data_IF_026207094241
#
_entry.id   IF_026207094241
#
_cell.length_a   1.000
_cell.length_b   1.000
_cell.length_c   1.000
_cell.angle_alpha   90.00
_cell.angle_beta   90.00
_cell.angle_gamma   90.00
#
_symmetry.space_group_name_H-M   'P 1'
#
loop_
_entity.id
_entity.type
_entity.pdbx_description
1 polymer ?
#
# COMPACT_ATOMS: atom_id res chain seq x y z
N UNK A 1 29.39 -15.02 10.03
CA UNK A 1 28.72 -15.78 8.33
C UNK A 1 27.82 -14.86 8.16
N UNK A 2 27.99 -14.49 6.58
CA UNK A 2 27.23 -13.54 5.78
C UNK A 2 25.93 -14.57 6.04
N UNK A 3 24.86 -13.53 6.16
CA UNK A 3 23.22 -13.64 6.01
C UNK A 3 23.04 -14.37 5.27
N UNK A 4 21.96 -15.66 5.85
CA UNK A 4 21.27 -16.47 4.95
C UNK A 4 19.82 -15.17 4.41
N UNK A 5 19.48 -15.47 3.51
CA UNK A 5 18.40 -15.20 2.98
C UNK A 5 16.96 -16.11 2.66
N UNK A 6 16.37 -15.77 3.31
CA UNK A 6 14.99 -16.56 3.71
C UNK A 6 14.08 -15.94 2.82
N UNK A 7 13.31 -16.17 2.18
CA UNK A 7 12.16 -16.18 1.13
C UNK A 7 12.16 -15.43 0.31
N UNK A 8 11.64 -15.11 -0.99
CA UNK A 8 11.49 -14.20 -1.95
C UNK A 8 12.25 -14.51 -3.16
N UNK A 9 12.69 -15.93 -2.88
CA UNK A 9 13.47 -15.79 -4.50
C UNK A 9 12.08 -16.85 -5.24
N UNK A 10 12.19 -15.74 -6.63
CA UNK A 10 11.18 -16.15 -7.47
C UNK A 10 9.95 -15.73 -7.17
N UNK A 11 9.35 -15.02 -5.87
CA UNK A 11 7.62 -14.76 -5.17
C UNK A 11 8.14 -12.78 -5.43
N UNK A 12 6.72 -12.51 -5.12
CA UNK A 12 6.75 -11.03 -5.29
C UNK A 12 5.90 -10.67 -3.69
N UNK A 13 5.25 -11.83 -2.98
CA UNK A 13 5.52 -11.05 -1.55
C UNK A 13 6.06 -11.52 -0.61
N UNK A 14 5.96 -11.23 0.76
CA UNK A 14 6.85 -11.80 1.74
C UNK A 14 8.01 -11.62 2.38
N UNK A 15 8.50 -10.44 1.75
CA UNK A 15 9.98 -9.91 1.80
C UNK A 15 10.73 -10.23 3.65
N UNK A 16 11.22 -11.10 3.48
CA UNK A 16 12.33 -11.07 5.15
C UNK A 16 13.44 -11.23 4.53
N UNK A 17 14.84 -10.68 5.09
CA UNK A 17 15.66 -11.40 5.05
C UNK A 17 16.31 -11.22 6.56
N UNK A 18 17.30 -12.39 6.77
CA UNK A 18 18.14 -12.70 8.08
C UNK A 18 19.42 -12.09 7.83
N UNK A 19 19.84 -11.48 8.67
CA UNK A 19 21.59 -11.44 8.91
C UNK A 19 21.99 -11.18 10.24
N UNK A 20 22.95 -12.09 10.30
CA UNK A 20 23.90 -11.63 11.94
C UNK A 20 25.11 -11.29 11.63
N UNK A 21 25.61 -10.78 12.49
CA UNK A 21 26.71 -9.85 12.65
C UNK A 21 27.65 -9.97 14.26
N UNK A 22 28.52 -10.54 14.42
CA UNK A 22 28.64 -11.06 15.78
C UNK A 22 27.81 -11.72 16.38
N UNK A 23 27.17 -11.47 17.29
CA UNK A 23 26.04 -12.00 18.14
C UNK A 23 24.43 -11.60 17.81
N UNK A 24 24.53 -10.56 17.16
CA UNK A 24 23.60 -9.72 16.92
C UNK A 24 22.75 -10.03 15.55
N UNK A 25 21.62 -10.84 15.61
CA UNK A 25 20.56 -11.05 14.79
C UNK A 25 19.66 -9.86 14.96
N UNK A 26 18.96 -9.89 13.06
CA UNK A 26 18.90 -8.69 12.24
C UNK A 26 17.80 -9.54 11.48
N UNK A 27 16.44 -8.63 11.30
CA UNK A 27 15.82 -8.81 9.90
C UNK A 27 16.19 -7.50 9.30
N UNK A 28 15.90 -7.80 7.58
CA UNK A 28 15.31 -6.64 6.84
C UNK A 28 14.02 -7.10 6.56
N UNK A 29 12.88 -6.35 6.60
CA UNK A 29 11.84 -6.60 6.43
C UNK A 29 11.08 -7.75 7.13
N UNK A 30 10.02 -8.06 7.17
CA UNK A 30 9.35 -9.25 7.94
C UNK A 30 7.60 -8.95 7.23
N UNK A 31 7.73 -9.44 5.93
CA UNK A 31 6.49 -9.26 5.36
C UNK A 31 5.60 -10.17 5.26
N UNK A 32 4.09 -10.15 5.17
CA UNK A 32 3.49 -11.20 4.87
C UNK A 32 3.12 -11.52 3.62
N UNK A 33 3.10 -13.08 3.32
CA UNK A 33 2.78 -13.65 2.21
C UNK A 33 1.32 -13.08 1.46
N UNK A 34 0.88 -12.56 0.31
CA UNK A 34 -0.49 -12.11 -0.41
C UNK A 34 -0.51 -13.31 -1.00
N UNK A 35 -2.14 -13.85 -1.63
CA UNK A 35 -2.03 -14.40 -2.16
C UNK A 35 -3.44 -15.77 -1.93
N UNK A 36 -3.71 -16.96 -2.76
CA UNK A 36 -5.05 -17.38 -2.40
C UNK A 36 -4.46 -18.12 -0.79
N UNK A 37 -3.36 -18.35 -0.74
CA UNK A 37 -2.82 -19.41 0.37
C UNK A 37 -2.04 -18.46 1.57
N UNK A 38 -3.09 -17.19 2.18
CA UNK A 38 -2.91 -16.14 2.44
C UNK A 38 -2.67 -16.44 4.18
N UNK A 39 -2.82 -17.62 4.82
CA UNK A 39 -2.47 -18.22 5.72
C UNK A 39 -1.39 -19.20 5.83
N UNK A 40 -0.58 -19.32 4.55
CA UNK A 40 0.31 -20.55 4.89
C UNK A 40 1.36 -19.73 4.66
N UNK A 41 1.52 -18.39 5.40
CA UNK A 41 3.47 -17.55 6.32
C UNK A 41 3.96 -18.90 6.73
N UNK A 42 5.17 -18.95 6.05
CA UNK A 42 6.56 -19.64 6.48
C UNK A 42 7.07 -19.83 7.52
N UNK A 43 7.41 -20.28 8.24
CA UNK A 43 7.96 -19.57 9.99
C UNK A 43 8.78 -19.03 9.68
N UNK A 44 9.27 -18.12 10.36
CA UNK A 44 10.69 -17.39 10.28
C UNK A 44 11.69 -18.10 10.92
N UNK A 45 13.11 -18.09 10.28
CA UNK A 45 14.01 -19.03 10.75
C UNK A 45 14.30 -19.40 11.76
N UNK A 46 14.11 -18.24 12.40
CA UNK A 46 14.76 -17.70 13.67
C UNK A 46 14.20 -17.45 14.86
N UNK A 47 13.94 -18.05 16.36
CA UNK A 47 13.33 -17.84 17.29
C UNK A 47 12.87 -15.82 17.41
N UNK A 48 11.57 -15.89 17.32
CA UNK A 48 11.53 -14.08 17.30
C UNK A 48 12.13 -14.02 18.62
N UNK A 49 12.55 -14.39 19.71
CA UNK A 49 12.97 -14.07 20.87
C UNK A 49 14.59 -13.42 20.88
N UNK A 50 14.89 -14.15 19.95
CA UNK A 50 16.55 -14.09 19.62
C UNK A 50 17.04 -12.83 18.87
N UNK A 51 15.86 -12.31 17.76
CA UNK A 51 15.62 -11.24 16.89
C UNK A 51 16.19 -9.93 17.83
N UNK A 52 17.38 -9.42 17.46
CA UNK A 52 17.54 -7.84 18.19
C UNK A 52 16.67 -6.58 17.95
N UNK A 53 16.99 -6.40 16.01
CA UNK A 53 16.93 -5.64 15.17
C UNK A 53 15.95 -5.77 13.75
N UNK A 54 14.92 -4.78 13.71
CA UNK A 54 14.97 -5.35 12.56
C UNK A 54 14.71 -4.05 11.58
N UNK A 55 14.91 -4.01 10.35
CA UNK A 55 15.14 -2.62 9.57
C UNK A 55 14.15 -2.93 8.58
N UNK A 56 12.99 -1.81 8.77
CA UNK A 56 11.82 -1.81 7.95
C UNK A 56 11.93 -1.28 6.35
N UNK A 57 11.75 -1.60 5.40
CA UNK A 57 12.20 -0.85 4.03
C UNK A 57 10.87 0.16 3.80
N UNK A 58 9.84 0.13 3.74
CA UNK A 58 8.80 0.42 3.51
C UNK A 58 7.64 -0.01 4.38
N UNK A 59 6.00 0.56 4.16
CA UNK A 59 5.08 -0.12 5.15
C UNK A 59 3.91 -1.09 4.17
N UNK A 60 4.26 -1.06 3.47
CA UNK A 60 3.45 -2.50 2.73
C UNK A 60 3.65 -3.47 3.57
N UNK A 61 2.44 -4.23 3.20
CA UNK A 61 1.97 -5.32 4.32
C UNK A 61 2.55 -6.83 3.77
N UNK A 62 3.55 -6.83 2.52
CA UNK A 62 4.44 -7.74 2.15
C UNK A 62 5.56 -7.72 2.59
N UNK A 63 6.08 -6.44 3.48
CA UNK A 63 7.33 -5.81 3.99
C UNK A 63 7.12 -5.72 5.30
N UNK A 64 6.16 -5.46 5.73
CA UNK A 64 6.11 -5.05 7.18
C UNK A 64 5.10 -5.91 8.36
N UNK A 65 3.87 -6.57 7.31
CA UNK A 65 2.67 -7.61 8.01
C UNK A 65 3.06 -8.62 8.64
N UNK A 66 4.25 -9.26 9.29
CA UNK A 66 4.43 -10.50 9.98
C UNK A 66 5.15 -9.21 11.46
N UNK A 67 5.26 -8.30 11.47
CA UNK A 67 6.01 -7.34 12.49
C UNK A 67 5.15 -7.85 13.68
N UNK A 68 3.62 -7.83 13.74
CA UNK A 68 2.78 -8.43 14.97
C UNK A 68 2.81 -9.42 15.24
N UNK A 69 3.11 -10.33 14.16
CA UNK A 69 3.70 -11.98 14.93
C UNK A 69 4.79 -12.38 15.20
N UNK A 70 5.34 -11.31 15.21
CA UNK A 70 6.89 -11.60 15.44
C UNK A 70 6.97 -10.97 17.02
N UNK A 71 6.31 -10.08 17.49
CA UNK A 71 5.74 -9.22 18.41
C UNK A 71 4.88 -10.65 19.75
N UNK A 72 4.12 -10.76 18.83
CA UNK A 72 3.52 -12.13 19.80
C UNK A 72 4.55 -13.27 19.76
N UNK A 73 5.24 -13.47 18.88
CA UNK A 73 5.69 -14.82 19.57
C UNK A 73 7.17 -14.35 20.13
N UNK A 74 7.47 -13.04 20.89
CA UNK A 74 8.62 -12.54 22.03
C UNK A 74 9.67 -11.61 21.25
N UNK A 75 9.48 -11.01 20.34
CA UNK A 75 10.57 -10.22 19.74
C UNK A 75 10.16 -8.69 20.68
N UNK A 76 11.15 -8.41 21.42
CA UNK A 76 11.06 -7.45 21.94
C UNK A 76 12.46 -6.20 21.79
N UNK A 77 13.04 -6.58 20.52
CA UNK A 77 14.13 -5.60 20.10
C UNK A 77 13.96 -4.17 19.59
N UNK A 78 14.38 -3.28 18.68
CA UNK A 78 13.79 -2.45 18.33
C UNK A 78 13.91 -2.44 16.49
N UNK A 79 13.05 -1.59 15.69
CA UNK A 79 12.76 -1.60 14.39
C UNK A 79 12.68 0.03 14.39
N UNK A 80 13.79 0.17 13.17
CA UNK A 80 14.23 0.88 12.43
C UNK A 80 13.65 1.40 11.04
N UNK A 81 13.46 2.43 10.97
CA UNK A 81 12.47 2.57 9.83
C UNK A 81 12.44 4.38 9.48
N UNK A 82 11.93 4.46 8.61
CA UNK A 82 11.75 6.27 8.52
C UNK A 82 10.57 6.39 8.73
N UNK A 83 11.02 7.72 9.28
CA UNK A 83 9.22 8.61 10.04
C UNK A 83 8.42 8.27 9.12
N UNK A 84 8.17 8.76 8.50
CA UNK A 84 7.16 8.43 7.43
C UNK A 84 6.50 6.85 7.32
N UNK A 85 7.50 5.83 7.16
CA UNK A 85 7.07 4.59 7.14
C UNK A 85 6.42 3.89 8.30
N UNK A 86 7.23 4.15 9.65
CA UNK A 86 6.63 4.32 10.63
C UNK A 86 5.07 5.01 11.05
N UNK A 87 4.81 5.57 10.82
CA UNK A 87 3.75 6.25 10.16
C UNK A 87 2.20 6.05 9.95
N UNK A 88 3.16 5.26 8.65
CA UNK A 88 2.09 4.29 8.04
C UNK A 88 1.91 2.89 8.28
N UNK A 89 3.07 2.04 9.31
CA UNK A 89 3.12 0.93 9.49
C UNK A 89 1.90 1.00 10.67
N UNK A 90 1.64 2.39 11.78
CA UNK A 90 0.64 2.12 12.95
C UNK A 90 -0.41 2.31 12.40
N UNK A 91 -0.79 2.87 11.19
CA UNK A 91 -2.14 2.93 10.89
C UNK A 91 -2.39 1.32 9.83
N UNK A 92 -1.70 1.08 9.28
CA UNK A 92 -1.35 -0.25 7.98
C UNK A 92 -1.71 -1.59 9.26
N UNK A 93 -0.64 -1.85 10.24
CA UNK A 93 -0.70 -3.23 11.08
C UNK A 93 -2.22 -3.04 11.62
N UNK A 94 -2.55 -2.00 12.31
CA UNK A 94 -3.79 -1.92 12.94
C UNK A 94 -5.12 -2.30 12.25
N UNK A 95 -5.27 -1.70 10.41
CA UNK A 95 -6.34 -2.46 9.69
C UNK A 95 -6.12 -3.63 9.03
N UNK A 96 -4.47 -4.03 9.64
CA UNK A 96 -4.38 -5.76 8.80
C UNK A 96 -5.06 -6.62 10.44
N UNK A 97 -4.51 -6.39 11.21
CA UNK A 97 -5.26 -6.77 12.73
C UNK A 97 -6.72 -7.10 12.57
N UNK A 98 -6.96 -5.90 12.38
CA UNK A 98 -8.67 -5.77 12.16
C UNK A 98 -9.33 -6.75 11.44
N UNK A 99 -8.91 -6.53 10.32
CA UNK A 99 -9.19 -7.26 9.05
C UNK A 99 -9.16 -8.72 9.59
N UNK A 100 -8.06 -9.37 10.23
CA UNK A 100 -7.92 -10.70 10.12
C UNK A 100 -8.89 -11.23 11.45
N UNK A 101 -8.98 -10.55 12.17
CA UNK A 101 -10.34 -10.67 13.47
C UNK A 101 -11.56 -11.19 12.80
N UNK A 102 -12.09 -9.94 11.95
CA UNK A 102 -12.99 -10.14 11.46
C UNK A 102 -13.56 -10.95 10.72
N UNK A 103 -12.57 -11.36 9.39
CA UNK A 103 -12.24 -12.80 9.13
C UNK A 103 -12.70 -13.78 9.72
N UNK A 104 -11.81 -13.91 10.85
CA UNK A 104 -11.63 -15.29 11.88
C UNK A 104 -12.88 -15.18 12.44
N UNK A 105 -13.71 -14.17 12.75
CA UNK A 105 -15.20 -14.32 13.38
C UNK A 105 -15.57 -14.52 12.51
N UNK A 106 -15.96 -14.28 11.06
CA UNK A 106 -16.72 -14.28 10.11
C UNK A 106 -16.75 -15.83 9.55
N UNK A 107 -15.47 -16.64 9.40
CA UNK A 107 -15.50 -17.98 9.18
C UNK A 107 -16.03 -18.88 10.15
N UNK A 108 -15.60 -18.49 12.11
CA UNK A 108 -15.98 -19.16 12.62
C UNK A 108 -17.46 -19.13 12.96
N UNK A 109 -17.97 -18.33 12.63
CA UNK A 109 -19.72 -17.83 12.78
C UNK A 109 -20.01 -19.72 11.90
N UNK A 110 -19.24 -19.62 10.87
CA UNK A 110 -19.99 -20.66 9.99
C UNK A 110 -19.38 -21.85 10.43
N UNK A 111 -18.29 -22.05 11.00
CA UNK A 111 -17.89 -23.34 11.25
C UNK A 111 -18.26 -24.10 12.31
N UNK A 112 -18.73 -23.07 13.32
CA UNK A 112 -19.02 -23.37 14.51
C UNK A 112 -21.05 -23.84 14.34
N UNK A 113 -21.68 -23.34 13.10
CA UNK A 113 -22.70 -23.94 12.02
C UNK A 113 -22.84 -25.38 11.88
N UNK A 114 -21.52 -25.64 11.32
CA UNK A 114 -20.89 -27.15 10.58
C UNK A 114 -20.43 -28.04 11.26
N UNK A 115 -19.78 -27.80 12.67
CA UNK A 115 -19.34 -28.20 13.12
C UNK A 115 -17.61 -28.45 13.07
N UNK A 116 -17.08 -27.37 12.59
CA UNK A 116 -15.51 -27.31 12.20
C UNK A 116 -14.95 -26.78 12.68
N UNK A 117 -13.78 -26.68 13.21
CA UNK A 117 -12.57 -26.12 14.44
C UNK A 117 -12.35 -24.63 13.30
N UNK A 118 -12.64 -23.64 14.78
CA UNK A 118 -12.07 -22.41 14.57
C UNK A 118 -10.70 -22.14 13.70
N UNK A 119 -10.95 -20.66 12.83
CA UNK A 119 -9.50 -20.42 12.83
C UNK A 119 -9.29 -19.07 13.65
N UNK A 120 -8.09 -18.98 13.88
CA UNK A 120 -7.47 -18.32 15.16
C UNK A 120 -6.64 -17.24 13.65
N UNK A 121 -6.88 -16.03 14.07
CA UNK A 121 -5.94 -14.62 13.15
C UNK A 121 -4.30 -14.82 13.47
N UNK A 122 -3.45 -14.53 12.56
CA UNK A 122 -2.44 -14.27 13.07
C UNK A 122 -2.01 -13.93 14.02
N UNK A 123 -2.67 -12.87 14.27
CA UNK A 123 -2.33 -11.90 15.43
C UNK A 123 -3.57 -10.88 15.65
N UNK A 124 -3.67 -10.15 16.82
CA UNK A 124 -4.58 -9.92 17.23
C UNK A 124 -4.26 -7.77 17.30
N UNK A 125 -4.93 -7.38 17.75
CA UNK A 125 -4.84 -5.87 17.87
C UNK A 125 -3.67 -5.35 19.02
N UNK A 126 -3.74 -6.03 19.94
CA UNK A 126 -3.06 -5.61 21.25
C UNK A 126 -1.76 -6.38 20.38
N UNK A 127 -1.71 -7.62 19.71
CA UNK A 127 -0.20 -7.54 19.31
C UNK A 127 0.35 -6.48 18.01
N UNK A 128 -0.30 -5.97 17.56
CA UNK A 128 -0.13 -4.85 16.92
C UNK A 128 0.11 -3.65 17.29
N UNK A 129 -0.73 -3.63 18.08
CA UNK A 129 -0.64 -1.83 19.18
C UNK A 129 0.78 -2.18 20.20
N UNK A 130 1.29 -3.71 20.48
CA UNK A 130 2.16 -3.71 21.05
C UNK A 130 3.53 -3.48 20.44
N UNK A 131 3.61 -3.82 18.88
CA UNK A 131 4.99 -4.26 18.11
C UNK A 131 4.88 -2.66 17.68
N UNK A 132 4.31 -1.99 17.76
CA UNK A 132 4.66 -0.71 17.34
C UNK A 132 5.33 0.43 18.33
N UNK A 133 5.35 0.33 19.71
CA UNK A 133 6.48 0.75 20.97
C UNK A 133 7.67 0.46 20.92
N UNK A 134 7.74 -0.53 19.08
CA UNK A 134 9.47 -0.57 19.66
C UNK A 134 9.74 0.00 18.46
N UNK A 135 9.17 0.73 17.71
CA UNK A 135 9.79 1.63 16.41
C UNK A 135 10.48 2.76 16.48
N UNK A 136 11.62 2.86 16.16
CA UNK A 136 12.67 3.84 16.31
C UNK A 136 12.81 4.77 14.72
N UNK A 137 11.68 6.01 15.04
CA UNK A 137 12.05 6.53 13.51
C UNK A 137 13.50 7.53 13.52
N UNK A 138 13.35 6.93 11.82
CA UNK A 138 14.97 7.84 11.08
C UNK A 138 14.54 8.76 10.17
N UNK A 139 15.71 9.25 10.00
CA UNK A 139 15.80 10.47 8.87
C UNK A 139 16.70 9.97 7.86
N UNK A 140 16.21 10.05 6.48
CA UNK A 140 17.10 10.04 5.12
C UNK A 140 18.47 10.65 5.25
N UNK A 141 19.42 9.56 4.33
CA UNK A 141 20.59 9.99 3.84
C UNK A 141 21.51 10.51 5.66
N UNK A 142 20.96 9.66 6.89
CA UNK A 142 21.95 9.72 8.16
C UNK A 142 22.50 8.31 8.21
N UNK A 143 23.82 8.41 8.58
CA UNK A 143 24.27 7.11 8.98
C UNK A 143 24.09 7.15 10.20
N UNK A 144 23.06 5.96 10.78
CA UNK A 144 22.91 5.64 12.18
C UNK A 144 24.10 4.60 12.35
N UNK A 145 24.15 4.54 13.55
CA UNK A 145 24.88 3.55 14.44
C UNK A 145 23.99 2.43 15.50
N UNK A 146 24.29 1.35 15.04
CA UNK A 146 22.85 0.78 15.83
C UNK A 146 23.88 0.22 16.86
N UNK A 147 24.68 -0.49 16.83
CA UNK A 147 25.19 -1.13 17.76
C UNK A 147 26.76 -1.28 17.51
N UNK A 148 27.62 -1.55 18.54
CA UNK A 148 28.89 -2.23 17.90
C UNK A 148 29.34 -3.15 16.78
N UNK A 149 30.18 -2.74 15.84
CA UNK A 149 29.26 -3.78 14.14
C UNK A 149 28.48 -3.15 13.01
N UNK A 150 27.91 -2.65 13.52
CA UNK A 150 26.70 -2.64 12.36
C UNK A 150 25.71 -1.25 12.94
N UNK A 151 26.00 -0.75 11.45
CA UNK A 151 25.89 0.61 10.91
C UNK A 151 24.32 0.86 9.58
N UNK A 152 23.64 1.81 9.47
CA UNK A 152 22.62 2.16 8.58
C UNK A 152 22.57 2.88 8.07
N UNK A 153 21.71 3.38 6.49
CA UNK A 153 21.45 4.63 6.24
C UNK A 153 20.27 4.14 5.31
N UNK A 154 18.98 5.05 5.45
CA UNK A 154 17.85 4.80 4.65
C UNK A 154 17.79 5.89 3.15
N UNK A 155 17.98 5.36 2.48
CA UNK A 155 17.86 5.89 0.94
C UNK A 155 16.40 6.38 0.11
N UNK A 156 15.96 7.52 0.32
CA UNK A 156 14.57 7.25 -0.80
C UNK A 156 14.98 6.67 -1.76
N UNK A 157 13.44 5.03 -1.60
CA UNK A 157 13.42 4.81 -2.84
C UNK A 157 12.44 5.06 -3.71
N UNK A 158 11.52 6.27 -3.69
CA UNK A 158 10.62 6.65 -4.46
C UNK A 158 9.63 6.07 -5.35
N UNK A 159 9.95 4.56 -4.18
CA UNK A 159 8.22 3.78 -4.05
C UNK A 159 6.99 4.27 -3.46
N UNK A 160 6.81 4.35 -2.09
CA UNK A 160 5.90 4.90 -1.57
C UNK A 160 6.29 5.48 -0.74
N UNK A 161 5.53 6.77 0.51
CA UNK A 161 6.01 7.32 0.80
C UNK A 161 6.77 6.82 1.94
N UNK A 162 7.95 7.42 2.73
CA UNK A 162 8.73 7.04 3.59
C UNK A 162 9.88 5.85 3.05
N UNK A 163 9.27 5.09 1.72
CA UNK A 163 9.96 4.08 1.08
C UNK A 163 11.49 4.23 1.13
N UNK A 164 12.39 3.55 1.43
CA UNK A 164 13.82 3.03 1.58
C UNK A 164 14.36 2.04 0.98
N UNK A 165 15.48 2.10 0.01
CA UNK A 165 16.43 1.41 0.42
C UNK A 165 17.29 1.43 1.50
N UNK A 166 18.08 0.26 2.07
CA UNK A 166 18.53 0.07 3.46
C UNK A 166 20.28 -0.07 2.77
N UNK A 167 20.86 0.58 3.44
CA UNK A 167 22.34 0.43 3.06
C UNK A 167 22.87 -0.02 4.73
N UNK A 168 23.42 -0.96 4.50
CA UNK A 168 24.07 -2.04 5.79
C UNK A 168 25.71 -2.32 5.53
N UNK A 169 26.11 -1.76 7.13
CA UNK A 169 27.63 -1.72 7.10
C UNK A 169 27.48 -2.95 8.33
N UNK A 170 28.12 -3.70 8.47
CA UNK A 170 28.54 -5.10 8.88
C UNK A 170 29.84 -4.99 9.13
N UNK A 171 30.77 -4.82 10.56
CA UNK A 171 32.46 -5.24 10.72
C UNK A 171 32.24 -6.57 11.98
N UNK A 172 33.02 -7.28 11.48
CA UNK A 172 33.54 -8.06 11.82
C UNK A 172 34.88 -8.23 12.57
N UNK A 173 35.81 -7.83 13.20
CA UNK A 173 37.27 -7.98 13.97
C UNK A 173 37.84 -6.62 12.52
N UNK A 174 38.34 -6.59 11.58
CA UNK A 174 39.01 -5.54 11.36
C UNK A 174 38.65 -5.36 9.37
N UNK A 175 37.28 -6.38 9.57
CA UNK A 175 36.05 -6.12 7.59
C UNK A 175 35.15 -5.61 7.87
N UNK A 176 34.99 -4.69 7.04
CA UNK A 176 33.75 -4.44 6.89
C UNK A 176 33.18 -4.47 5.66
N UNK A 177 31.69 -5.09 5.65
CA UNK A 177 31.05 -5.26 4.43
C UNK A 177 29.83 -4.36 4.42
N UNK A 178 29.70 -3.77 3.28
CA UNK A 178 28.49 -3.07 2.71
C UNK A 178 27.24 -4.01 1.99
N UNK A 179 25.95 -3.83 2.57
CA UNK A 179 24.97 -4.88 1.89
C UNK A 179 23.91 -3.87 1.33
N UNK A 180 23.49 -3.88 0.71
CA UNK A 180 22.33 -3.40 0.01
C UNK A 180 20.64 -4.51 0.02
N UNK A 181 19.71 -3.05 0.70
CA UNK A 181 18.58 -3.82 0.24
C UNK A 181 17.46 -2.77 -0.16
N UNK A 182 17.16 -3.23 -1.74
CA UNK A 182 16.55 -2.26 -2.42
C UNK A 182 15.26 -1.64 -1.85
N UNK A 183 14.73 -2.81 -1.14
CA UNK A 183 13.18 -2.48 -0.80
C UNK A 183 12.53 -2.95 -2.21
N UNK A 184 11.51 -2.16 -2.49
CA UNK A 184 10.81 -1.83 -3.98
C UNK A 184 11.35 -0.86 -4.33
N UNK A 185 11.61 -0.20 -5.69
CA UNK A 185 11.71 0.69 -5.98
C UNK A 185 10.75 1.06 -6.92
N UNK A 186 10.78 2.74 -6.63
CA UNK A 186 9.67 2.90 -7.67
C UNK A 186 10.36 3.43 -8.70
N UNK A 187 9.43 4.12 -9.75
CA UNK A 187 9.91 4.63 -11.03
C UNK A 187 9.95 5.82 -11.05
N UNK A 188 11.23 6.84 -11.89
CA UNK A 188 11.07 8.12 -12.20
C UNK A 188 9.93 8.99 -12.52
N UNK A 189 9.49 10.41 -12.07
CA UNK A 189 8.62 11.14 -12.05
C UNK A 189 7.46 10.66 -11.98
N UNK A 190 7.57 10.08 -10.61
CA UNK A 190 6.22 10.39 -9.92
C UNK A 190 6.00 11.75 -9.31
N UNK A 191 4.51 12.14 -9.31
CA UNK A 191 4.18 13.42 -9.04
C UNK A 191 4.01 14.06 -7.90
N UNK A 192 3.98 13.46 -6.44
CA UNK A 192 3.49 13.79 -5.19
C UNK A 192 5.24 13.31 -5.02
N UNK A 193 5.69 12.22 -4.72
CA UNK A 193 6.69 11.92 -4.15
C UNK A 193 8.05 12.16 -4.81
N UNK A 194 9.33 11.85 -4.26
CA UNK A 194 10.66 11.64 -4.72
C UNK A 194 10.87 10.89 -5.50
N UNK A 195 11.76 10.87 -6.72
CA UNK A 195 12.57 10.05 -7.03
C UNK A 195 13.31 9.82 -6.45
N UNK A 196 13.57 7.91 -6.59
CA UNK A 196 14.54 7.46 -6.20
C UNK A 196 15.86 7.81 -6.52
N UNK A 197 16.61 7.66 -5.43
CA UNK A 197 18.08 7.96 -5.03
C UNK A 197 18.97 6.84 -5.57
N UNK A 198 20.28 7.25 -5.94
CA UNK A 198 20.83 6.08 -6.33
C UNK A 198 22.38 5.84 -5.38
N UNK A 199 22.60 4.31 -5.01
CA UNK A 199 23.19 4.25 -4.15
C UNK A 199 24.87 3.77 -5.16
N UNK A 200 25.64 4.58 -5.35
CA UNK A 200 26.98 4.00 -5.62
C UNK A 200 27.75 2.83 -5.88
N UNK A 201 28.35 2.71 -4.70
CA UNK A 201 28.69 0.87 -3.94
C UNK A 201 28.51 0.13 -2.99
N UNK A 202 28.39 -0.92 -3.26
CA UNK A 202 28.21 -2.23 -2.09
C UNK A 202 28.66 -3.23 -2.47
N UNK A 203 29.46 -3.82 -1.80
CA UNK A 203 29.62 -5.20 -1.73
C UNK A 203 29.26 -6.14 -2.10
N UNK A 204 27.70 -6.17 -1.46
CA UNK A 204 26.31 -7.04 -2.06
C UNK A 204 24.90 -6.21 -1.86
N UNK A 205 24.47 -6.27 -3.41
CA UNK A 205 22.78 -5.77 -3.51
C UNK A 205 21.62 -6.80 -3.77
N UNK A 206 20.77 -7.16 -2.65
CA UNK A 206 19.47 -7.75 -3.03
C UNK A 206 18.86 -6.63 -3.64
N UNK A 207 18.07 -6.62 -4.43
CA UNK A 207 17.38 -6.26 -5.48
C UNK A 207 16.55 -6.49 -6.22
N UNK A 208 14.94 -6.04 -6.09
CA UNK A 208 13.24 -6.66 -6.50
C UNK A 208 13.76 -7.08 -7.92
N UNK A 209 13.21 -7.87 -8.53
CA UNK A 209 13.12 -7.78 -10.06
C UNK A 209 11.72 -8.27 -10.34
N UNK A 210 10.66 -7.43 -9.86
CA UNK A 210 9.07 -8.01 -9.84
C UNK A 210 9.11 -7.66 -11.88
N UNK A 211 9.80 -6.46 -12.10
CA UNK A 211 9.34 -5.89 -13.61
C UNK A 211 10.79 -6.47 -14.30
N UNK A 212 11.65 -6.67 -14.13
CA UNK A 212 12.56 -7.29 -14.29
C UNK A 212 12.70 -7.44 -16.11
N UNK A 213 11.71 -8.11 -16.44
CA UNK A 213 11.50 -8.98 -17.85
C UNK A 213 11.32 -7.59 -19.03
N UNK A 214 10.55 -6.60 -18.46
CA UNK A 214 10.31 -5.44 -19.23
C UNK A 214 10.46 -4.13 -19.20
N UNK A 215 10.20 -3.77 -20.07
CA UNK A 215 10.35 -1.47 -19.68
C UNK A 215 9.19 -1.80 -19.77
N UNK A 216 8.68 -0.45 -19.40
CA UNK A 216 7.58 0.53 -19.09
C UNK A 216 7.70 1.49 -19.97
N UNK A 217 6.88 1.87 -20.85
CA UNK A 217 6.14 2.88 -21.39
C UNK A 217 6.46 4.12 -20.20
N UNK A 218 6.57 5.33 -20.87
CA UNK A 218 6.27 6.61 -20.31
C UNK A 218 5.42 6.62 -20.11
N UNK A 219 4.84 7.25 -18.74
CA UNK A 219 3.71 7.57 -18.11
C UNK A 219 3.08 8.51 -18.84
N UNK A 220 1.93 8.11 -19.53
CA UNK A 220 1.19 9.79 -20.05
C UNK A 220 0.58 10.83 -19.15
N UNK A 221 0.09 11.88 -19.31
CA UNK A 221 -0.08 12.19 -18.93
C UNK A 221 -2.08 12.18 -18.38
N UNK A 222 -1.58 11.49 -17.44
CA UNK A 222 -3.18 11.02 -16.49
C UNK A 222 -4.42 11.87 -16.45
N UNK A 223 -4.07 13.08 -16.33
CA UNK A 223 -5.39 14.09 -16.30
C UNK A 223 -6.47 14.38 -16.90
N UNK A 224 -5.70 14.81 -18.18
CA UNK A 224 -6.48 14.89 -19.39
C UNK A 224 -7.26 13.28 -19.73
N UNK A 225 -6.51 12.03 -19.60
CA UNK A 225 -7.27 11.15 -19.98
C UNK A 225 -8.35 10.74 -18.57
N UNK A 226 -8.36 11.10 -17.24
CA UNK A 226 -9.02 10.73 -16.42
C UNK A 226 -10.35 12.13 -16.44
N UNK A 227 -10.38 12.89 -16.90
CA UNK A 227 -11.63 13.73 -17.54
C UNK A 227 -11.54 13.68 -18.34
N UNK A 228 -11.38 12.82 -19.45
CA UNK A 228 -12.02 12.16 -20.22
C UNK A 228 -12.71 11.27 -20.08
N UNK A 229 -12.21 10.28 -19.19
CA UNK A 229 -13.28 9.39 -18.41
C UNK A 229 -14.19 9.53 -17.90
N UNK A 230 -13.82 10.71 -16.72
CA UNK A 230 -15.10 11.35 -15.75
C UNK A 230 -16.44 12.14 -16.90
N UNK A 231 -15.79 13.01 -17.80
CA UNK A 231 -16.74 13.44 -19.03
C UNK A 231 -17.87 12.25 -19.64
N UNK A 232 -17.27 11.39 -20.13
CA UNK A 232 -18.05 10.41 -20.16
C UNK A 232 -18.76 9.52 -19.87
N UNK A 233 -18.56 9.29 -18.79
CA UNK A 233 -19.30 8.92 -17.30
C UNK A 233 -20.46 9.54 -17.00
N UNK A 234 -20.21 10.61 -16.62
CA UNK A 234 -20.46 11.77 -16.24
C UNK A 234 -22.10 11.95 -17.18
N UNK A 235 -21.58 12.31 -18.51
CA UNK A 235 -22.70 12.40 -19.60
C UNK A 235 -23.69 11.49 -19.38
N UNK A 236 -23.07 9.96 -19.46
CA UNK A 236 -24.42 9.09 -18.90
C UNK A 236 -25.21 9.05 -17.41
N UNK A 237 -25.13 9.87 -16.78
CA UNK A 237 -25.79 9.81 -15.40
C UNK A 237 -24.66 8.82 -14.58
N UNK A 238 -24.15 8.06 -14.68
CA UNK A 238 -23.49 7.11 -13.63
C UNK A 238 -22.12 7.52 -13.03
N UNK A 239 -21.84 6.72 -11.79
CA UNK A 239 -20.52 7.17 -11.34
C UNK A 239 -19.46 6.17 -11.70
N UNK A 240 -18.42 7.28 -11.71
CA UNK A 240 -16.86 6.70 -11.59
C UNK A 240 -16.39 6.10 -10.55
N UNK A 241 -16.26 4.64 -10.30
CA UNK A 241 -15.69 4.43 -9.34
C UNK A 241 -14.74 3.53 -9.37
N UNK A 242 -13.43 3.85 -8.50
CA UNK A 242 -12.26 3.66 -8.70
C UNK A 242 -11.53 3.18 -7.46
N UNK A 243 -11.34 1.42 -7.73
CA UNK A 243 -10.89 0.61 -6.59
C UNK A 243 -9.13 1.33 -6.75
N UNK A 244 -8.65 1.67 -5.47
CA UNK A 244 -7.04 1.74 -5.05
C UNK A 244 -6.93 1.16 -3.58
N UNK A 245 -5.92 0.71 -3.96
CA UNK A 245 -4.51 1.03 -2.64
C UNK A 245 -4.94 2.03 -1.50
N UNK A 246 -5.31 1.86 -0.46
CA UNK A 246 -5.29 2.82 0.59
C UNK A 246 -4.27 4.17 0.45
N UNK A 247 -2.87 3.40 0.58
CA UNK A 247 -2.25 4.31 0.75
C UNK A 247 -0.64 4.27 -0.90
N UNK A 248 -0.51 5.43 -1.00
CA UNK A 248 0.16 6.01 -2.69
C UNK A 248 -1.36 6.01 -3.66
N UNK A 249 -1.55 4.70 -4.10
CA UNK A 249 -2.73 4.89 -5.38
C UNK A 249 -3.93 5.93 -5.15
N UNK A 250 -4.81 6.03 -4.09
CA UNK A 250 -5.70 6.73 -3.76
C UNK A 250 -4.89 8.59 -3.50
N UNK A 251 -3.81 8.71 -3.29
CA UNK A 251 -2.98 10.23 -3.22
C UNK A 251 -2.69 10.74 -4.44
N UNK A 252 -1.96 9.51 -5.11
CA UNK A 252 -1.93 10.20 -6.84
C UNK A 252 -3.40 10.30 -7.26
N UNK A 253 -4.20 9.35 -7.40
CA UNK A 253 -5.67 9.64 -7.94
C UNK A 253 -6.02 11.21 -7.55
N UNK A 254 -5.61 11.60 -6.29
CA UNK A 254 -6.13 12.73 -5.73
C UNK A 254 -5.47 14.19 -6.29
N UNK A 255 -4.53 14.09 -6.53
CA UNK A 255 -3.48 15.16 -7.04
C UNK A 255 -3.83 15.22 -8.55
N UNK A 256 -4.22 13.91 -9.40
CA UNK A 256 -5.24 14.03 -10.95
C UNK A 256 -5.99 14.99 -10.66
N UNK A 257 -7.07 14.38 -9.85
CA UNK A 257 -8.41 14.88 -9.73
C UNK A 257 -8.29 16.66 -9.49
N UNK A 258 -7.47 16.93 -8.45
CA UNK A 258 -7.31 18.16 -8.16
C UNK A 258 -6.63 18.87 -9.40
N UNK A 259 -5.70 18.21 -10.30
CA UNK A 259 -5.10 19.31 -11.22
C UNK A 259 -6.47 19.13 -12.43
N UNK A 260 -6.90 18.01 -12.69
CA UNK A 260 -8.56 18.45 -13.50
C UNK A 260 -8.82 20.00 -12.94
N UNK A 261 -9.34 19.85 -12.41
CA UNK A 261 -10.05 20.74 -11.16
C UNK A 261 -9.40 22.43 -11.63
N UNK A 262 -8.04 22.46 -11.46
CA UNK A 262 -7.32 23.60 -11.23
C UNK A 262 -6.76 24.12 -12.77
N UNK A 263 -6.89 23.04 -13.24
CA UNK A 263 -6.26 23.47 -15.00
C UNK A 263 -7.52 23.38 -15.74
N UNK A 264 -8.88 23.37 -15.19
CA UNK A 264 -10.21 23.48 -15.65
C UNK A 264 -10.30 22.38 -17.08
N UNK A 265 -9.93 20.91 -17.05
CA UNK A 265 -9.72 19.88 -17.61
C UNK A 265 -11.45 19.36 -18.24
N UNK A 266 -12.38 20.02 -17.13
CA UNK A 266 -13.90 19.10 -17.11
C UNK A 266 -15.06 20.17 -17.10
N UNK A 267 -15.16 21.67 -17.79
CA UNK A 267 -15.45 22.82 -17.23
C UNK A 267 -17.03 22.10 -17.36
N UNK A 268 -17.58 21.07 -18.15
CA UNK A 268 -19.10 21.08 -18.29
C UNK A 268 -19.56 20.18 -16.79
N UNK A 269 -18.55 19.56 -16.05
CA UNK A 269 -18.63 19.04 -14.86
C UNK A 269 -17.89 19.60 -13.77
N UNK A 270 -17.47 21.03 -14.08
CA UNK A 270 -16.87 21.86 -13.20
C UNK A 270 -16.70 21.47 -11.12
N UNK A 271 -18.12 21.38 -11.36
CA UNK A 271 -18.52 21.13 -9.69
C UNK A 271 -18.39 19.87 -9.32
N UNK A 272 -18.05 18.25 -9.70
CA UNK A 272 -17.96 17.14 -9.48
C UNK A 272 -17.23 17.05 -8.11
N UNK A 273 -18.23 16.26 -7.84
CA UNK A 273 -17.49 15.51 -6.18
C UNK A 273 -16.99 14.57 -6.24
N UNK A 274 -16.20 13.82 -5.47
CA UNK A 274 -15.14 13.04 -5.47
C UNK A 274 -15.15 12.25 -3.92
N UNK A 275 -14.91 11.57 -3.43
CA UNK A 275 -15.20 10.81 -2.13
C UNK A 275 -13.96 9.66 -2.27
N UNK A 276 -13.19 9.94 -0.86
CA UNK A 276 -12.33 8.84 -0.33
C UNK A 276 -13.38 7.81 0.26
N UNK A 277 -13.52 6.79 0.69
CA UNK A 277 -14.43 6.09 0.87
C UNK A 277 -13.87 4.54 1.40
N UNK A 278 -13.04 5.44 2.03
CA UNK A 278 -11.81 4.17 3.09
C UNK A 278 -11.26 4.76 4.40
N UNK A 279 -11.20 4.40 5.78
CA UNK A 279 -10.92 5.07 6.32
C UNK A 279 -9.48 5.27 6.60
N UNK A 280 -8.25 3.79 6.31
CA UNK A 280 -7.30 4.25 6.06
C UNK A 280 -6.80 4.45 5.11
N UNK A 281 -7.35 4.98 4.23
CA UNK A 281 -6.71 5.90 2.99
C UNK A 281 -6.67 7.18 3.74
N UNK A 282 -8.20 7.77 4.49
CA UNK A 282 -8.35 8.73 5.33
C UNK A 282 -7.13 9.50 5.96
N UNK A 283 -7.17 8.33 6.38
CA UNK A 283 -5.82 8.28 8.15
C UNK A 283 -4.05 8.60 6.98
N UNK A 284 -4.21 7.80 5.77
CA UNK A 284 -2.78 7.71 5.13
C UNK A 284 -3.19 9.11 4.16
N UNK A 285 -3.96 9.96 3.80
CA UNK A 285 -3.81 11.10 3.66
C UNK A 285 -3.04 12.16 4.27
N UNK A 286 -3.43 12.03 5.65
CA UNK A 286 -2.95 12.50 6.74
C UNK A 286 -1.26 12.79 7.52
N UNK A 287 -1.13 11.59 7.18
CA UNK A 287 0.53 11.34 7.10
C UNK A 287 1.05 12.20 5.91
N UNK A 288 0.60 11.96 4.58
CA UNK A 288 1.35 12.57 3.59
C UNK A 288 1.23 13.86 3.77
N UNK A 289 -0.18 14.64 4.32
CA UNK A 289 -0.02 15.87 4.40
C UNK A 289 1.22 16.32 5.62
N UNK A 290 1.72 15.54 6.53
CA UNK A 290 2.76 16.01 7.83
C UNK A 290 4.38 15.53 6.77
N UNK A 291 4.16 14.70 6.09
CA UNK A 291 5.40 14.62 5.51
C UNK A 291 6.09 15.30 4.51
N UNK A 292 5.48 16.06 3.95
CA UNK A 292 5.69 17.20 2.79
C UNK A 292 7.53 17.53 2.89
N UNK A 293 7.91 17.75 3.47
CA UNK A 293 9.67 18.07 3.57
C UNK A 293 10.47 16.83 3.01
N UNK A 294 9.79 16.09 3.63
CA UNK A 294 10.95 14.47 3.69
C UNK A 294 10.72 13.93 2.39
N UNK A 295 9.63 13.65 2.46
CA UNK A 295 8.81 12.88 0.86
C UNK A 295 8.39 13.14 -0.47
N UNK A 296 7.68 14.82 -0.25
CA UNK A 296 7.41 15.53 -1.68
C UNK A 296 8.43 15.38 -2.34
N UNK A 297 7.89 15.64 -3.88
CA UNK A 297 8.70 15.83 -5.09
C UNK A 297 8.91 17.31 -5.37
N UNK A 298 9.56 18.17 -5.51
CA UNK A 298 10.35 19.79 -5.51
C UNK A 298 8.66 20.44 -6.24
N UNK A 299 7.92 19.67 -7.19
CA UNK A 299 7.05 20.34 -8.09
C UNK A 299 5.96 20.22 -6.79
N UNK A 300 5.59 18.91 -5.97
CA UNK A 300 4.54 18.85 -4.97
C UNK A 300 5.08 19.80 -3.51
N UNK A 301 6.58 19.99 -3.71
CA UNK A 301 6.70 21.12 -2.58
C UNK A 301 6.64 22.63 -3.08
N UNK A 302 6.46 22.88 -4.31
CA UNK A 302 6.14 23.94 -4.92
C UNK A 302 4.58 24.22 -4.85
N UNK A 303 4.07 23.53 -4.77
CA UNK A 303 2.52 23.73 -4.76
C UNK A 303 2.13 24.29 -3.21
N UNK A 304 2.34 23.53 -2.30
CA UNK A 304 2.35 23.71 -0.58
C UNK A 304 2.88 24.95 -0.21
N UNK A 305 4.03 25.44 -0.45
CA UNK A 305 4.85 26.81 -0.90
C UNK A 305 4.29 28.05 -1.39
N UNK A 306 3.07 27.55 -2.57
CA UNK A 306 2.19 28.72 -2.50
C UNK A 306 0.73 28.33 -2.05
N UNK A 307 0.53 27.63 -1.06
CA UNK A 307 -0.83 27.40 -0.35
C UNK A 307 -1.88 26.69 -0.62
N UNK A 308 -1.28 26.12 -2.15
CA UNK A 308 -1.88 24.83 -2.63
C UNK A 308 -1.66 23.64 -2.18
N UNK A 309 -2.83 22.77 -1.46
CA UNK A 309 -3.04 21.46 -1.34
C UNK A 309 -2.39 20.67 -2.36
N UNK A 310 -1.35 19.66 -2.56
CA UNK A 310 -1.33 19.00 -3.80
C UNK A 310 -2.61 18.11 -3.96
N UNK A 311 -3.00 17.36 -2.88
CA UNK A 311 -4.17 16.31 -2.76
C UNK A 311 -5.27 16.56 -2.62
N UNK A 312 -6.21 18.01 -2.37
CA UNK A 312 -6.69 18.40 -1.88
C UNK A 312 -7.98 19.63 -3.08
N UNK A 313 -8.87 19.38 -3.09
CA UNK A 313 -9.46 20.14 -4.21
C UNK A 313 -11.09 20.59 -3.72
N UNK A 314 -11.36 21.66 -3.84
CA UNK A 314 -13.00 22.03 -3.89
C UNK A 314 -14.12 20.54 -4.30
N UNK A 315 -14.84 19.81 -3.56
CA UNK A 315 -15.96 18.68 -3.75
C UNK A 315 -14.88 17.60 -3.21
N UNK A 316 -13.47 17.42 -2.66
CA UNK A 316 -13.19 16.34 -2.29
C UNK A 316 -14.01 15.96 -0.81
N UNK A 317 -14.56 15.33 -0.73
CA UNK A 317 -15.25 14.73 0.66
C UNK A 317 -14.68 13.29 1.00
N UNK A 318 -14.59 13.31 2.39
CA UNK A 318 -14.10 11.66 3.41
C UNK A 318 -15.89 10.59 3.62
N UNK A 319 -15.48 9.49 3.83
CA UNK A 319 -16.58 8.75 4.41
C UNK A 319 -15.78 7.85 5.09
N UNK A 320 -15.97 8.12 6.62
CA UNK A 320 -15.07 7.09 7.88
C UNK A 320 -16.38 5.81 8.37
N UNK A 321 -17.30 6.19 8.73
CA UNK A 321 -18.54 5.88 9.00
C UNK A 321 -19.06 4.78 8.01
N UNK A 322 -19.68 3.81 8.71
CA UNK A 322 -20.46 2.84 7.57
C UNK A 322 -21.63 3.16 7.11
N UNK A 323 -22.25 4.30 7.59
CA UNK A 323 -23.51 5.02 7.23
C UNK A 323 -23.49 5.99 6.08
N UNK A 324 -22.42 6.92 6.58
CA UNK A 324 -21.41 7.72 5.42
C UNK A 324 -21.57 6.92 4.20
N UNK A 325 -20.39 6.22 3.86
CA UNK A 325 -20.25 4.87 2.68
C UNK A 325 -21.51 5.02 2.21
N UNK A 326 -22.72 4.12 2.63
CA UNK A 326 -24.01 3.89 2.15
C UNK A 326 -24.50 4.73 1.58
N UNK A 327 -24.37 6.10 2.21
CA UNK A 327 -25.16 7.00 1.57
C UNK A 327 -24.36 7.50 0.36
N UNK A 328 -23.53 7.76 0.04
CA UNK A 328 -22.79 7.57 -1.26
C UNK A 328 -23.57 6.87 -2.88
N UNK A 329 -23.95 5.93 -2.15
CA UNK A 329 -24.67 4.79 -3.22
C UNK A 329 -26.16 5.44 -3.33
N UNK A 330 -27.00 6.18 -2.76
CA UNK A 330 -28.08 7.19 -2.94
C UNK A 330 -27.78 8.43 -3.59
N UNK A 331 -26.59 8.49 -3.66
CA UNK A 331 -26.66 10.06 -4.68
C UNK A 331 -26.90 9.84 -5.98
N UNK A 332 -27.95 10.55 -6.29
CA UNK A 332 -28.60 11.13 -7.54
C UNK A 332 -27.78 11.75 -8.21
N UNK A 333 -26.72 12.40 -7.80
CA UNK A 333 -25.74 12.94 -9.02
C UNK A 333 -24.41 11.88 -9.19
N UNK A 334 -23.92 12.38 -10.25
CA UNK A 334 -22.91 11.72 -10.48
C UNK A 334 -21.25 11.37 -9.62
N UNK A 335 -21.12 10.87 -9.29
CA UNK A 335 -19.90 10.53 -8.46
C UNK A 335 -17.91 10.05 -8.51
N UNK A 336 -17.41 10.77 -8.05
CA UNK A 336 -16.01 9.94 -8.42
C UNK A 336 -16.03 9.15 -7.00
N UNK A 337 -16.01 7.68 -7.09
CA UNK A 337 -15.65 6.90 -5.79
C UNK A 337 -14.24 6.34 -6.00
N UNK A 338 -13.55 6.81 -4.70
CA UNK A 338 -12.26 6.05 -4.78
C UNK A 338 -12.36 5.10 -3.47
N UNK A 339 -11.98 4.22 -3.24
CA UNK A 339 -12.77 2.75 -2.20
C UNK A 339 -11.13 1.81 -2.35
N UNK A 340 -10.86 1.48 -1.21
CA UNK A 340 -10.27 0.07 -0.79
C UNK A 340 -11.32 -1.13 -1.07
N UNK A 341 -10.46 -2.44 -1.64
CA UNK A 341 -9.00 -2.29 -1.52
C UNK A 341 -9.06 -2.67 -3.40
N UNK A 342 -7.73 -2.14 -3.69
CA UNK A 342 -7.37 -1.50 -5.06
C UNK A 342 -7.61 -3.14 -6.15
N UNK A 343 -7.75 -4.60 -5.44
CA UNK A 343 -8.34 -5.72 -6.22
C UNK A 343 -9.71 -6.32 -5.94
N UNK A 344 -10.43 -5.27 -5.28
CA UNK A 344 -11.56 -5.82 -5.03
C UNK A 344 -11.95 -7.16 -4.29
N UNK A 345 -10.82 -7.46 -3.40
CA UNK A 345 -11.46 -8.54 -2.69
C UNK A 345 -11.82 -8.52 -1.80
N UNK A 346 -12.08 -6.91 -0.78
CA UNK A 346 -12.29 -6.36 0.79
C UNK A 346 -12.32 -5.73 0.58
N UNK A 347 -13.50 -4.97 1.80
CA UNK A 347 -13.28 -3.38 1.95
C UNK A 347 -14.60 -3.00 1.30
N UNK A 348 -14.89 -1.40 1.46
CA UNK A 348 -16.06 -1.01 0.90
C UNK A 348 -15.84 -0.80 -0.26
N UNK A 349 -15.35 -1.21 -1.16
CA UNK A 349 -15.48 -1.02 -2.67
C UNK A 349 -15.70 -2.20 -3.12
N UNK A 350 -16.58 -3.39 -2.97
CA UNK A 350 -17.30 -4.36 -2.58
C UNK A 350 -18.70 -3.70 -2.71
N UNK A 351 -18.98 -2.88 -1.81
CA UNK A 351 -20.58 -1.86 -1.75
C UNK A 351 -20.72 -1.38 -3.05
N UNK A 352 -19.76 -0.97 -3.00
CA UNK A 352 -19.46 0.27 -4.43
C UNK A 352 -19.97 -0.65 -5.88
N UNK A 353 -19.48 -1.63 -5.77
CA UNK A 353 -19.20 -2.23 -7.36
C UNK A 353 -20.44 -2.89 -7.26
N UNK A 354 -21.15 -3.71 -6.14
CA UNK A 354 -22.75 -4.19 -6.31
C UNK A 354 -23.66 -3.46 -6.79
N UNK A 355 -23.56 -1.89 -6.56
CA UNK A 355 -24.09 -0.85 -6.12
C UNK A 355 -23.89 -0.15 -8.19
N UNK A 356 -23.10 -0.28 -8.50
CA UNK A 356 -22.84 0.01 -9.59
C UNK A 356 -22.34 -0.44 -10.62
N UNK A 357 -21.93 -2.05 -11.15
CA UNK A 357 -21.65 -3.01 -12.24
C UNK A 357 -22.86 -3.55 -12.82
N UNK A 358 -24.06 -3.36 -12.17
CA UNK A 358 -25.48 -3.71 -12.89
C UNK A 358 -25.88 -2.56 -13.72
N UNK A 359 -24.97 -1.35 -13.50
CA UNK A 359 -25.46 0.12 -14.77
C UNK A 359 -24.70 -0.20 -15.19
N UNK A 360 -25.09 0.45 -16.96
CA UNK A 360 -24.21 0.61 -17.63
C UNK A 360 -24.29 2.13 -17.94
N UNK A 361 -24.55 3.01 -17.17
CA UNK A 361 -24.05 4.54 -17.07
C UNK A 361 -22.89 4.68 -16.03
N UNK A 362 -22.55 3.41 -15.46
CA UNK A 362 -21.27 3.48 -14.93
C UNK A 362 -20.28 3.08 -15.02
N UNK A 363 -18.82 3.44 -14.54
CA UNK A 363 -17.44 3.39 -15.27
C UNK A 363 -17.10 3.02 -13.69
N UNK A 364 -16.13 1.74 -13.67
CA UNK A 364 -15.41 1.07 -13.08
C UNK A 364 -14.10 1.25 -13.22
N UNK A 365 -12.90 2.10 -12.93
CA UNK A 365 -12.00 2.33 -13.67
C UNK A 365 -10.68 1.73 -12.81
N UNK A 366 -9.41 0.97 -13.06
CA UNK A 366 -8.78 0.27 -12.43
C UNK A 366 -7.61 1.11 -12.93
N UNK A 367 -6.93 1.50 -11.93
CA UNK A 367 -5.61 2.33 -11.24
C UNK A 367 -4.74 1.33 -10.77
N UNK A 368 -4.21 -0.07 -11.09
CA UNK A 368 -3.00 -0.69 -10.68
C UNK A 368 -3.55 -2.34 -11.08
N UNK A 369 -2.30 -3.20 -11.00
CA UNK A 369 -1.95 -4.49 -11.30
C UNK A 369 -2.90 -5.29 -10.30
N UNK A 370 -3.84 -6.08 -11.35
CA UNK A 370 -4.53 -7.08 -10.77
C UNK A 370 -4.14 -8.22 -11.07
N UNK A 371 -4.00 -9.05 -9.45
CA UNK A 371 -3.61 -10.33 -9.69
C UNK A 371 -4.60 -11.80 -10.68
N UNK A 372 -4.04 -12.60 -10.63
CA UNK A 372 -5.05 -13.60 -11.46
C UNK A 372 -5.40 -14.36 -10.55
N UNK A 373 -6.72 -14.37 -10.17
CA UNK A 373 -7.29 -15.01 -9.25
C UNK A 373 -8.46 -14.14 -8.35
N UNK A 374 -8.42 -12.64 -8.26
CA UNK A 374 -9.17 -12.02 -7.78
C UNK A 374 -10.30 -11.40 -8.78
N UNK A 375 -10.82 -10.79 -8.17
CA UNK A 375 -11.86 -9.84 -8.99
C UNK A 375 -12.04 -8.81 -9.57
N UNK A 376 -10.87 -8.30 -9.10
CA UNK A 376 -10.45 -7.11 -10.14
C UNK A 376 -9.91 -7.39 -11.09
N UNK A 377 -9.21 -9.01 -11.71
CA UNK A 377 -8.40 -9.32 -12.31
C UNK A 377 -9.96 -10.10 -13.47
N UNK A 378 -11.11 -10.69 -12.39
CA UNK A 378 -12.20 -11.32 -13.48
C UNK A 378 -12.80 -10.22 -14.26
N UNK A 379 -13.11 -9.11 -13.86
CA UNK A 379 -13.81 -7.91 -14.06
C UNK A 379 -12.74 -7.58 -15.41
N UNK A 380 -11.57 -7.20 -15.14
CA UNK A 380 -10.59 -6.49 -16.58
C UNK A 380 -10.51 -7.41 -17.82
N UNK A 381 -10.63 -8.88 -17.45
CA UNK A 381 -10.57 -9.98 -18.01
C UNK A 381 -12.33 -10.07 -18.69
N UNK A 382 -13.41 -9.37 -18.21
CA UNK A 382 -13.92 -9.64 -19.45
C UNK A 382 -15.74 -10.41 -18.57
N UNK A 383 -15.57 -10.67 -17.36
CA UNK A 383 -16.89 -11.21 -16.52
C UNK A 383 -18.00 -10.98 -16.95
N UNK A 384 -18.88 -11.20 -17.48
CA UNK A 384 -20.23 -10.95 -17.46
C UNK A 384 -20.94 -10.90 -16.06
N UNK A 385 -20.68 -11.91 -15.40
CA UNK A 385 -21.37 -12.18 -14.08
C UNK A 385 -19.99 -12.07 -12.67
N UNK A 386 -20.73 -11.76 -11.53
CA UNK A 386 -19.54 -12.13 -10.75
C UNK A 386 -20.64 -12.33 -9.31
N UNK A 387 -19.88 -13.00 -8.03
CA UNK A 387 -20.69 -12.56 -7.42
C UNK A 387 -20.33 -11.80 -5.74
N UNK A 388 -21.11 -11.26 -5.62
CA UNK A 388 -20.87 -10.35 -4.40
C UNK A 388 -21.70 -10.55 -3.13
N UNK A 389 -21.29 -10.79 -1.78
CA UNK A 389 -22.22 -11.00 -0.97
C UNK A 389 -23.15 -12.05 -0.80
N UNK A 390 -23.20 -12.93 -1.99
CA UNK A 390 -24.07 -14.32 -1.93
C UNK A 390 -25.25 -13.67 -3.16
N UNK A 391 -24.93 -12.50 -3.67
CA UNK A 391 -26.00 -12.19 -4.81
C UNK A 391 -24.84 -12.63 -5.74
N UNK A 392 -25.62 -12.89 -7.54
CA UNK A 392 -24.82 -12.79 -8.30
C UNK A 392 -25.32 -11.42 -9.53
N UNK A 393 -24.37 -10.56 -9.69
CA UNK A 393 -24.52 -9.44 -10.15
C UNK A 393 -24.29 -9.13 -11.67
N UNK A 394 -24.38 -9.03 -12.65
CA UNK A 394 -24.78 -8.67 -13.91
C UNK A 394 -23.72 -7.41 -13.85
N UNK A 395 -22.33 -7.90 -15.16
CA UNK A 395 -21.48 -6.50 -15.38
C UNK A 395 -21.59 -6.13 -16.42
N UNK A 396 -22.75 -4.96 -16.41
CA UNK A 396 -23.41 -4.22 -17.52
C UNK A 396 -22.31 -2.68 -17.29
N UNK A 397 -21.86 -2.00 -16.55
CA UNK A 397 -21.05 -0.92 -16.60
C UNK A 397 -19.55 -1.17 -17.20
N UNK A 398 -19.44 0.01 -17.94
CA UNK A 398 -17.79 0.06 -18.61
C UNK A 398 -17.00 -0.15 -17.85
N UNK A 399 -15.82 -1.12 -18.17
CA UNK A 399 -14.29 -1.49 -17.20
C UNK A 399 -13.60 -0.46 -18.17
N UNK A 400 -12.43 -0.20 -17.08
CA UNK A 400 -11.23 0.28 -17.92
C UNK A 400 -10.01 0.07 -16.74
N UNK A 401 -9.08 0.35 -17.61
CA UNK A 401 -7.83 -0.38 -17.13
C UNK A 401 -7.22 1.54 -17.44
N UNK A 402 -6.58 2.11 -16.45
CA UNK A 402 -5.56 3.19 -17.11
C UNK A 402 -4.18 2.69 -16.74
N UNK A 403 -3.54 2.38 -18.00
CA UNK A 403 -2.32 1.65 -18.14
C UNK A 403 -1.25 2.85 -17.44
N UNK A 404 0.04 2.21 -17.07
CA UNK A 404 1.05 2.77 -16.33
C UNK A 404 0.99 3.32 -15.04
N UNK A 405 0.48 3.26 -14.68
CA UNK A 405 0.23 3.42 -12.92
C UNK A 405 0.13 2.22 -11.76
N UNK A 406 0.87 1.11 -12.42
CA UNK A 406 1.44 0.25 -11.71
C UNK A 406 2.97 0.37 -11.47
#
# INVERSE_FOLDING_TARGET
GLGDVYKRQHEVTGSCHFLQCQDKRILVDCGMEQGPDLYVNQEIPVNASNIDYVFVTHAHIDHSGLLPLLYSHGFRGQIFATTATSELCNIMLKDSAHIQMFEAEWRNRKARRAGLPEVVPLYDMDDAQGVLEHFVPCDYNKIIEICDGVKIRFVDAGHLLGSSSIEVWLTEEDKTVKIVFSGDIGHGNKPLIKNPQFIDEADYVLIESTYGDRIHADPPDYAPELAAVIKRTFARGGNLVIPAFSVGRTQEMLYHLRRIKTEHLLPEFEDFEAYIDSPLAVEATNIFHKSVEDCFSDEAKKLVEQGINPIGFPGLKTSVTSDESKMINFSKKPLVIISASGMCEAGRIRHHLKHNLWRPESTILFVGYQVPGTLGHALLNGAKEVKLFGENIQVHAEILNLPGIS
#
